data_IF_435845357694
#
_entry.id   IF_435845357694
#
_cell.length_a   1.000
_cell.length_b   1.000
_cell.length_c   1.000
_cell.angle_alpha   90.00
_cell.angle_beta   90.00
_cell.angle_gamma   90.00
#
_symmetry.space_group_name_H-M   'P 1'
#
loop_
_entity.id
_entity.type
_entity.pdbx_description
1 polymer ?
#
# COMPACT_ATOMS: atom_id res chain seq x y z
N UNK A 1 8.39 -4.01 -16.49
CA UNK A 1 8.83 -4.43 -15.61
C UNK A 1 7.95 -4.26 -14.22
N UNK A 2 6.73 -4.85 -14.37
CA UNK A 2 5.56 -4.65 -13.44
C UNK A 2 6.09 -5.28 -11.71
N UNK A 3 6.94 -4.44 -11.39
CA UNK A 3 7.77 -4.96 -10.07
C UNK A 3 6.71 -5.67 -9.03
N UNK A 4 5.38 -5.02 -8.64
CA UNK A 4 4.71 -5.32 -7.76
C UNK A 4 3.68 -6.42 -8.54
N UNK A 5 3.11 -7.35 -7.67
CA UNK A 5 1.92 -8.40 -7.79
C UNK A 5 1.07 -7.64 -7.14
N UNK A 6 1.14 -7.06 -6.44
CA UNK A 6 -0.04 -5.90 -5.67
C UNK A 6 -1.16 -5.03 -6.47
N UNK A 7 -2.26 -5.17 -6.32
CA UNK A 7 -3.36 -4.29 -6.56
C UNK A 7 -3.07 -2.51 -5.77
N UNK A 8 -3.20 -2.11 -7.15
CA UNK A 8 -2.93 -0.70 -6.14
C UNK A 8 -4.35 -0.06 -6.05
N UNK A 9 -4.62 1.06 -4.71
CA UNK A 9 -5.75 1.59 -4.33
C UNK A 9 -6.19 2.36 -5.33
N UNK A 10 -7.70 2.61 -5.78
CA UNK A 10 -8.42 3.48 -6.55
C UNK A 10 -8.16 4.74 -6.49
N UNK A 11 -7.88 5.17 -5.17
CA UNK A 11 -7.15 6.24 -4.37
C UNK A 11 -6.05 7.01 -5.45
N UNK A 12 -5.31 6.10 -5.35
CA UNK A 12 -3.90 5.89 -5.67
C UNK A 12 -3.62 7.21 -6.78
N UNK A 13 -4.58 7.70 -8.01
CA UNK A 13 -3.98 8.00 -8.60
C UNK A 13 -4.31 9.77 -8.54
N UNK A 14 -4.71 9.73 -7.02
CA UNK A 14 -5.86 10.86 -6.41
C UNK A 14 -4.18 11.54 -5.50
N UNK A 15 -3.84 10.42 -5.32
CA UNK A 15 -2.63 11.23 -4.04
C UNK A 15 -1.37 11.97 -5.01
N UNK A 16 -1.13 13.08 -4.09
CA UNK A 16 0.28 13.90 -4.67
C UNK A 16 1.54 12.40 -4.98
N UNK A 17 2.34 13.29 -5.69
CA UNK A 17 3.63 12.00 -6.31
C UNK A 17 4.49 12.01 -5.17
N UNK A 18 4.98 12.54 -3.73
CA UNK A 18 5.43 11.84 -2.46
C UNK A 18 4.68 11.01 -1.95
N UNK A 19 3.16 10.87 -2.17
CA UNK A 19 2.56 10.38 -1.57
C UNK A 19 2.18 9.09 -2.33
N UNK A 20 2.18 8.75 -3.77
CA UNK A 20 2.85 7.73 -4.71
C UNK A 20 3.89 6.58 -4.17
N UNK A 21 4.61 7.71 -4.68
CA UNK A 21 6.30 7.64 -4.11
C UNK A 21 6.42 6.52 -2.74
N UNK A 22 6.02 6.71 -2.10
CA UNK A 22 5.86 6.22 -0.49
C UNK A 22 4.75 5.22 -0.55
N UNK A 23 4.04 5.12 -1.05
CA UNK A 23 3.14 3.38 -0.97
C UNK A 23 3.69 2.74 -2.11
N UNK A 24 4.71 2.91 -3.48
CA UNK A 24 5.51 2.15 -4.10
C UNK A 24 5.95 1.83 -3.29
N UNK A 25 7.03 2.36 -2.72
CA UNK A 25 8.32 1.84 -1.45
C UNK A 25 8.17 1.14 -0.34
N UNK A 26 6.74 1.42 -0.16
CA UNK A 26 5.96 0.60 1.40
C UNK A 26 5.55 -1.32 0.97
N UNK A 27 4.89 -1.01 -0.72
CA UNK A 27 4.01 -1.87 -1.38
C UNK A 27 5.60 -3.15 -1.75
N UNK A 28 6.86 -2.94 -2.15
CA UNK A 28 7.55 -3.49 -2.58
C UNK A 28 8.58 -3.65 -1.22
N UNK A 29 8.30 -3.36 -0.12
CA UNK A 29 9.18 -3.19 1.21
C UNK A 29 8.53 -4.68 2.29
N UNK A 30 7.27 -4.78 1.63
CA UNK A 30 6.32 -5.73 2.48
C UNK A 30 7.06 -7.14 2.11
N UNK A 31 6.83 -8.16 3.17
CA UNK A 31 7.60 -9.66 3.02
C UNK A 31 5.68 -10.45 2.72
N UNK A 32 6.26 -11.66 2.19
CA UNK A 32 5.38 -12.26 1.68
C UNK A 32 3.79 -12.61 2.19
N UNK A 33 4.33 -12.19 4.10
CA UNK A 33 2.96 -12.81 4.77
C UNK A 33 2.22 -10.87 5.05
N UNK A 34 3.28 -10.11 4.35
CA UNK A 34 2.32 -8.23 4.45
C UNK A 34 2.20 -8.38 3.36
N UNK A 35 2.26 -8.84 2.10
CA UNK A 35 1.39 -8.70 1.03
C UNK A 35 0.34 -9.45 1.13
N UNK A 36 0.35 -10.77 1.32
CA UNK A 36 -1.06 -11.90 1.75
C UNK A 36 -2.54 -10.97 2.54
N UNK A 37 -1.46 -10.33 3.36
CA UNK A 37 -2.62 -9.52 4.46
C UNK A 37 -3.51 -8.48 3.49
N UNK A 38 -1.99 -7.54 2.96
CA UNK A 38 -2.68 -6.75 2.02
C UNK A 38 -3.61 -6.99 0.93
N UNK A 39 -3.23 -7.91 0.23
CA UNK A 39 -4.41 -8.22 -0.86
C UNK A 39 -5.86 -8.76 0.15
N UNK A 40 -5.40 -9.42 1.15
CA UNK A 40 -7.06 -9.59 1.65
C UNK A 40 -7.72 -8.81 2.07
N UNK A 41 -7.43 -7.35 2.79
CA UNK A 41 -7.58 -6.19 3.21
C UNK A 41 -8.01 -5.41 1.58
N UNK A 42 -7.11 -5.45 0.73
CA UNK A 42 -7.52 -4.63 -0.46
C UNK A 42 -9.14 -5.91 -0.99
N UNK A 43 -8.91 -6.48 -1.16
CA UNK A 43 -10.22 -7.88 -1.70
C UNK A 43 -11.20 -7.20 -0.93
N UNK A 44 -11.09 -7.62 0.48
CA UNK A 44 -12.11 -7.49 1.58
C UNK A 44 -13.07 -5.80 1.67
N UNK A 45 -11.89 -4.90 1.44
CA UNK A 45 -12.56 -3.15 1.41
C UNK A 45 -13.08 -2.41 -0.29
N UNK A 46 -12.44 -3.23 -0.80
CA UNK A 46 -12.63 -2.91 -2.30
C UNK A 46 -11.83 -1.43 -2.76
N UNK A 47 -13.05 -0.53 -3.22
CA UNK A 47 -13.33 0.80 -2.99
C UNK A 47 -13.23 1.08 -2.08
N UNK A 48 -13.54 0.97 -0.94
CA UNK A 48 -13.28 1.70 0.40
C UNK A 48 -11.92 1.32 0.89
N UNK A 49 -11.08 0.98 0.42
CA UNK A 49 -9.71 0.76 0.73
C UNK A 49 -8.99 2.10 0.62
N UNK A 50 -8.10 2.25 1.99
CA UNK A 50 -7.58 3.22 1.84
C UNK A 50 -6.35 3.00 2.19
N UNK A 51 -4.98 3.06 1.77
CA UNK A 51 -3.93 2.69 2.05
C UNK A 51 -3.35 3.10 2.86
N UNK A 52 -3.61 4.77 3.47
CA UNK A 52 -2.59 5.86 3.61
C UNK A 52 -3.27 5.49 5.18
N UNK A 53 -4.37 5.07 5.46
CA UNK A 53 -4.91 4.78 6.68
C UNK A 53 -4.97 3.46 7.18
N UNK A 54 -4.26 2.51 6.58
CA UNK A 54 -4.00 1.40 6.96
C UNK A 54 -2.94 0.96 7.94
N UNK A 55 -2.91 0.87 8.93
CA UNK A 55 -1.70 0.24 10.16
C UNK A 55 -0.40 -0.09 10.02
N UNK A 56 -0.82 -1.05 8.77
CA UNK A 56 1.08 -1.46 7.85
C UNK A 56 1.41 -0.14 7.40
N UNK A 57 0.83 0.67 6.87
CA UNK A 57 1.40 1.47 6.04
C UNK A 57 1.90 2.86 7.12
N UNK A 58 0.64 2.93 7.76
CA UNK A 58 1.25 4.31 9.21
C UNK A 58 2.62 3.96 9.67
N UNK A 59 2.28 2.31 10.28
CA UNK A 59 3.64 1.56 10.95
C UNK A 59 4.82 1.79 10.17
N UNK A 60 5.10 1.55 8.82
CA UNK A 60 6.27 1.72 7.65
C UNK A 60 6.71 3.10 8.00
N UNK A 61 5.49 3.88 7.74
CA UNK A 61 6.27 5.37 7.48
C UNK A 61 7.02 5.77 8.72
N UNK A 62 7.02 5.64 10.35
CA UNK A 62 7.48 5.95 11.63
C UNK A 62 8.83 4.93 11.24
N UNK A 63 8.97 3.90 10.55
CA UNK A 63 10.46 3.69 10.11
C UNK A 63 11.23 4.63 9.22
N UNK A 64 10.59 4.79 8.73
CA UNK A 64 11.20 5.99 7.67
C UNK A 64 11.53 7.53 8.35
N UNK A 65 11.63 7.38 9.18
CA UNK A 65 11.37 8.67 10.45
C UNK A 65 13.52 8.74 10.66
#
# INVERSE_FOLDING_TARGET
MSIIDLPLPEQFAKYSEDTQTKIIQYLEHLNTIERLAYQIAYDHLGSSFNIIKSNGYCDWLKTQV
#
